data_IF_497734968224
#
_entry.id   IF_497734968224
#
_cell.length_a   1.000
_cell.length_b   1.000
_cell.length_c   1.000
_cell.angle_alpha   90.00
_cell.angle_beta   90.00
_cell.angle_gamma   90.00
#
_symmetry.space_group_name_H-M   'P 1'
#
loop_
_entity.id
_entity.type
_entity.pdbx_description
1 polymer ?
#
# COMPACT_ATOMS: atom_id res chain seq x y z
N UNK A 1 22.94 63.42 29.76
CA UNK A 1 22.87 63.34 28.53
C UNK A 1 21.65 62.13 28.18
N UNK A 2 21.13 61.92 27.27
CA UNK A 2 20.12 61.10 27.37
C UNK A 2 20.69 60.39 25.72
N UNK A 3 20.20 58.98 25.45
CA UNK A 3 20.68 58.90 24.34
C UNK A 3 21.87 59.37 23.71
N UNK A 4 22.90 59.74 24.11
CA UNK A 4 23.79 60.64 23.18
C UNK A 4 23.40 62.08 23.26
N UNK A 5 21.78 62.54 23.55
CA UNK A 5 21.58 63.80 23.39
C UNK A 5 22.05 64.96 24.36
N UNK A 6 22.63 66.02 24.36
CA UNK A 6 22.50 66.97 25.58
C UNK A 6 21.43 67.50 25.65
N UNK A 7 21.31 67.43 26.88
CA UNK A 7 20.16 68.22 27.24
C UNK A 7 19.93 68.76 28.69
N UNK A 8 21.49 68.89 29.18
CA UNK A 8 21.57 69.28 30.81
C UNK A 8 21.79 71.01 30.31
N UNK A 9 21.37 71.63 31.90
CA UNK A 9 20.85 73.01 31.84
C UNK A 9 19.49 73.64 30.80
N UNK A 10 18.54 72.88 30.47
CA UNK A 10 17.75 73.09 30.15
C UNK A 10 16.14 72.98 30.98
N UNK A 11 15.23 73.71 30.52
CA UNK A 11 13.71 73.33 31.50
C UNK A 11 13.18 72.48 31.16
N UNK A 12 12.62 71.51 32.01
CA UNK A 12 11.98 70.10 31.60
C UNK A 12 11.27 70.00 30.37
N UNK A 13 10.86 70.96 29.71
CA UNK A 13 9.84 71.56 28.27
C UNK A 13 11.15 71.49 27.50
N UNK A 14 12.18 72.54 27.19
CA UNK A 14 12.92 72.13 26.33
C UNK A 14 13.83 70.90 26.39
N UNK A 15 13.95 70.64 27.02
CA UNK A 15 14.66 68.98 27.42
C UNK A 15 14.15 67.79 26.93
N UNK A 16 12.47 67.87 26.88
CA UNK A 16 11.74 66.96 26.14
C UNK A 16 11.47 67.58 24.77
N UNK A 17 11.22 68.42 24.21
CA UNK A 17 11.17 68.97 22.66
C UNK A 17 12.34 68.63 21.90
N UNK A 18 13.50 68.92 23.06
CA UNK A 18 15.16 68.54 22.08
C UNK A 18 15.43 67.04 21.67
N UNK A 19 14.86 66.33 22.39
CA UNK A 19 15.03 65.13 22.92
C UNK A 19 13.86 64.18 21.46
N UNK A 20 12.90 65.06 21.51
CA UNK A 20 11.78 64.31 20.43
C UNK A 20 12.30 64.62 18.92
N UNK A 21 12.34 66.13 18.91
CA UNK A 21 13.50 66.61 17.44
C UNK A 21 14.20 65.84 17.23
N UNK A 22 15.60 65.31 17.89
CA UNK A 22 16.44 64.50 17.61
C UNK A 22 16.61 63.15 17.41
N UNK A 23 15.65 62.86 17.96
CA UNK A 23 14.81 61.56 17.58
C UNK A 23 14.00 61.37 16.56
N UNK A 24 13.29 62.34 16.25
CA UNK A 24 12.33 62.56 14.89
C UNK A 24 12.65 60.72 13.77
N UNK A 25 13.68 61.45 13.23
CA UNK A 25 14.61 60.91 11.96
C UNK A 25 14.52 59.43 12.59
N UNK A 26 14.81 59.23 13.90
CA UNK A 26 14.84 57.13 14.28
C UNK A 26 13.78 56.56 14.67
N UNK A 27 12.40 57.33 15.01
CA UNK A 27 11.26 56.95 15.58
C UNK A 27 10.41 56.52 14.15
N UNK A 28 10.44 57.22 13.49
CA UNK A 28 9.88 57.04 11.54
C UNK A 28 10.66 56.38 10.82
N UNK A 29 11.90 55.26 11.17
CA UNK A 29 12.77 54.64 10.26
C UNK A 29 12.40 53.27 10.75
N UNK A 30 11.22 52.10 9.76
CA UNK A 30 11.00 50.51 10.16
C UNK A 30 12.37 49.66 10.83
N UNK A 31 11.47 49.26 11.90
CA UNK A 31 12.64 48.49 12.42
C UNK A 31 12.45 46.89 11.40
N UNK A 32 13.29 46.61 11.19
CA UNK A 32 13.83 45.31 10.45
C UNK A 32 13.86 44.06 11.18
N UNK A 33 12.88 43.23 11.08
CA UNK A 33 12.90 41.92 11.87
C UNK A 33 13.84 40.62 10.69
N UNK A 34 14.28 39.86 11.13
CA UNK A 34 14.71 38.86 10.72
C UNK A 34 14.86 37.66 11.11
N UNK A 35 14.84 36.17 10.33
CA UNK A 35 14.90 35.44 11.02
C UNK A 35 14.59 34.38 9.67
N UNK A 36 16.14 33.44 10.33
CA UNK A 36 16.90 32.97 9.39
C UNK A 36 17.12 33.31 8.08
N UNK A 37 16.62 33.97 6.69
CA UNK A 37 16.92 33.87 5.60
C UNK A 37 15.38 35.12 5.29
N UNK A 38 14.54 34.80 6.19
CA UNK A 38 13.49 35.62 6.06
C UNK A 38 13.15 37.30 6.67
N UNK A 39 13.17 37.92 6.14
CA UNK A 39 12.92 39.91 6.45
C UNK A 39 11.66 40.69 6.55
N UNK A 40 11.12 41.02 7.84
CA UNK A 40 9.87 41.95 7.80
C UNK A 40 10.25 42.87 8.52
N UNK A 41 9.42 44.08 7.67
CA UNK A 41 9.45 45.39 8.34
C UNK A 41 8.45 46.13 9.57
N UNK A 42 8.42 46.20 10.45
CA UNK A 42 7.67 46.64 11.70
C UNK A 42 7.56 48.17 11.85
N UNK A 43 7.08 49.12 11.69
CA UNK A 43 6.87 50.76 11.47
C UNK A 43 6.18 50.94 12.86
N UNK A 44 7.11 51.63 13.58
CA UNK A 44 7.04 51.84 15.02
C UNK A 44 5.82 52.89 15.35
N UNK A 45 5.60 53.96 15.21
CA UNK A 45 4.54 54.82 15.02
C UNK A 45 2.93 53.97 14.67
N UNK A 46 2.80 52.90 13.63
CA UNK A 46 1.99 52.04 13.68
C UNK A 46 1.75 50.78 14.44
N UNK A 47 3.18 50.95 15.15
CA UNK A 47 2.72 49.49 16.34
C UNK A 47 2.38 49.66 17.24
N UNK A 48 2.46 51.53 17.84
CA UNK A 48 2.34 52.18 19.34
C UNK A 48 2.93 52.11 19.92
N UNK A 49 4.70 52.14 19.15
CA UNK A 49 5.72 52.31 19.93
C UNK A 49 5.96 53.97 19.91
N UNK A 50 6.03 54.67 21.03
CA UNK A 50 6.45 56.04 21.23
C UNK A 50 8.01 56.51 22.02
N UNK A 51 8.37 57.23 22.54
CA UNK A 51 9.41 57.44 23.16
C UNK A 51 8.74 58.40 24.39
N UNK A 52 8.67 58.17 25.26
CA UNK A 52 8.09 58.87 26.17
C UNK A 52 9.36 60.52 26.59
N UNK A 53 9.60 61.25 26.04
CA UNK A 53 10.01 62.29 26.19
C UNK A 53 10.18 62.71 27.55
N UNK A 54 8.80 63.28 27.85
CA UNK A 54 8.16 63.69 29.37
C UNK A 54 8.82 63.02 30.52
N UNK A 55 8.51 61.36 30.54
CA UNK A 55 8.69 60.59 31.43
C UNK A 55 9.94 60.57 31.68
N UNK A 56 11.01 60.27 30.26
CA UNK A 56 12.35 60.36 30.68
C UNK A 56 13.03 61.67 31.28
N UNK A 57 12.51 62.89 30.98
CA UNK A 57 12.53 64.25 31.61
C UNK A 57 12.73 63.95 32.86
N UNK A 58 11.63 63.65 33.50
CA UNK A 58 11.13 63.89 34.58
C UNK A 58 11.51 63.17 35.89
N UNK A 59 12.35 61.92 35.54
CA UNK A 59 13.23 60.89 36.11
C UNK A 59 14.35 61.76 36.50
N UNK A 60 14.98 62.84 35.79
CA UNK A 60 15.90 63.90 35.51
C UNK A 60 16.33 64.83 36.30
N UNK A 61 14.87 65.30 36.59
CA UNK A 61 14.66 66.73 37.31
C UNK A 61 14.06 66.42 38.84
N UNK A 62 14.03 65.50 38.94
CA UNK A 62 13.57 65.04 40.56
C UNK A 62 14.92 65.52 41.61
N UNK A 63 14.47 65.49 42.62
CA UNK A 63 15.46 66.24 43.48
C UNK A 63 15.71 64.99 44.25
N UNK A 64 16.84 65.13 43.97
CA UNK A 64 17.92 63.87 44.88
C UNK A 64 18.58 64.21 45.68
N UNK A 65 18.99 63.33 46.81
CA UNK A 65 20.15 63.13 47.94
C UNK A 65 21.06 62.57 48.05
N UNK A 66 20.73 61.60 46.57
CA UNK A 66 21.36 60.60 46.44
C UNK A 66 22.89 61.10 45.80
N UNK A 67 24.55 60.88 46.47
CA UNK A 67 26.00 61.89 46.37
C UNK A 67 26.24 60.83 44.81
N UNK A 68 26.13 59.80 44.60
CA UNK A 68 26.26 59.36 43.39
C UNK A 68 25.29 60.01 42.22
N UNK A 69 24.27 60.29 42.22
CA UNK A 69 23.53 61.35 40.67
C UNK A 69 23.80 62.36 41.01
N UNK A 70 24.31 62.91 42.48
CA UNK A 70 24.37 64.61 42.36
C UNK A 70 26.13 64.72 41.94
N UNK A 71 27.03 63.28 41.86
CA UNK A 71 28.31 63.95 41.28
C UNK A 71 27.80 63.54 40.14
N UNK A 72 27.11 62.55 39.50
CA UNK A 72 26.82 62.16 37.74
C UNK A 72 26.56 63.47 37.36
N UNK A 73 25.22 64.19 38.41
CA UNK A 73 24.67 65.47 37.79
C UNK A 73 26.06 66.60 37.09
N UNK A 74 26.90 66.50 38.28
CA UNK A 74 28.16 67.86 38.41
C UNK A 74 28.73 67.29 36.99
N UNK A 75 29.29 65.81 36.59
CA UNK A 75 30.24 65.49 36.00
C UNK A 75 29.82 65.46 34.86
N UNK A 76 28.30 65.70 34.39
CA UNK A 76 27.89 65.05 33.29
C UNK A 76 27.57 64.28 32.11
N UNK A 77 28.21 63.23 32.90
CA UNK A 77 28.22 61.67 32.84
C UNK A 77 26.90 60.98 32.78
N UNK A 78 25.81 61.30 33.51
CA UNK A 78 24.45 60.42 33.49
C UNK A 78 23.60 59.88 32.62
N UNK A 79 24.09 58.99 32.05
CA UNK A 79 22.96 57.67 30.85
C UNK A 79 22.18 58.02 31.54
N UNK A 80 21.11 58.57 31.02
CA UNK A 80 19.46 57.78 31.36
C UNK A 80 18.97 57.17 30.16
N UNK A 81 18.28 55.73 30.10
CA UNK A 81 17.99 55.27 29.22
C UNK A 81 16.23 55.49 28.98
N UNK A 82 16.10 56.01 27.65
CA UNK A 82 14.71 56.63 26.51
C UNK A 82 13.80 55.56 27.60
N UNK A 83 12.93 56.20 27.97
CA UNK A 83 11.24 55.51 28.34
C UNK A 83 10.19 55.61 27.19
N UNK A 84 9.55 54.25 26.73
CA UNK A 84 8.92 54.07 25.87
C UNK A 84 7.16 54.05 26.70
N UNK A 85 6.84 54.35 25.53
CA UNK A 85 5.17 54.73 25.91
C UNK A 85 4.53 53.20 24.65
N UNK A 86 4.42 52.51 25.30
CA UNK A 86 3.99 50.92 24.66
C UNK A 86 2.63 50.92 24.65
N UNK A 87 1.76 50.99 23.25
CA UNK A 87 0.05 50.63 23.17
C UNK A 87 0.87 49.16 22.92
N UNK A 88 0.31 48.23 24.14
CA UNK A 88 0.44 46.55 24.10
C UNK A 88 -0.38 45.94 22.99
N UNK A 89 -1.55 46.42 22.72
CA UNK A 89 -2.29 45.53 22.21
C UNK A 89 -1.71 45.75 20.55
N UNK A 90 -1.78 47.36 19.85
CA UNK A 90 -1.08 47.58 18.59
C UNK A 90 0.02 46.91 18.61
N UNK A 91 0.74 46.67 19.79
CA UNK A 91 2.59 46.69 19.61
C UNK A 91 2.62 44.94 19.08
N UNK A 92 1.79 44.30 19.78
CA UNK A 92 1.51 42.52 19.94
C UNK A 92 0.56 42.14 18.54
N UNK A 93 -0.38 42.82 18.04
CA UNK A 93 -0.59 42.82 16.94
C UNK A 93 0.69 43.25 15.47
N UNK A 94 1.14 44.24 15.85
CA UNK A 94 1.83 44.31 14.97
C UNK A 94 3.06 43.38 14.43
N UNK A 95 4.09 42.82 15.71
CA UNK A 95 5.20 42.02 15.71
C UNK A 95 3.88 41.11 14.95
N UNK A 96 2.97 40.53 15.86
CA UNK A 96 2.31 39.10 15.11
C UNK A 96 1.90 39.22 13.74
N UNK A 97 1.86 39.95 13.08
CA UNK A 97 1.44 40.44 11.71
C UNK A 97 3.33 40.00 11.25
N UNK A 98 4.55 41.04 11.47
CA UNK A 98 5.39 40.42 11.28
C UNK A 98 6.17 39.18 11.31
N UNK A 99 5.92 38.20 12.35
CA UNK A 99 5.86 37.16 12.78
C UNK A 99 5.50 36.25 11.44
N UNK A 100 3.96 36.20 10.84
CA UNK A 100 3.56 35.55 10.22
C UNK A 100 3.78 35.62 9.20
N UNK A 101 5.33 36.31 8.93
CA UNK A 101 5.35 36.68 7.32
C UNK A 101 6.63 36.34 7.48
N UNK A 102 7.87 35.90 8.57
CA UNK A 102 8.80 35.17 9.10
C UNK A 102 8.47 33.87 8.93
N UNK A 103 7.20 33.36 9.39
CA UNK A 103 7.15 31.99 10.07
C UNK A 103 7.22 30.79 8.70
N UNK A 104 7.53 29.88 8.71
CA UNK A 104 7.75 29.04 7.38
C UNK A 104 7.75 27.77 7.91
N UNK A 105 6.58 26.80 7.18
CA UNK A 105 6.42 25.09 7.74
C UNK A 105 7.74 24.61 7.37
N UNK A 106 8.19 23.77 8.06
CA UNK A 106 8.98 22.37 7.77
C UNK A 106 8.59 22.18 6.76
N UNK A 107 9.51 21.71 5.92
CA UNK A 107 9.16 20.81 4.56
C UNK A 107 10.64 19.86 4.60
N UNK A 108 10.46 18.38 4.44
CA UNK A 108 11.77 17.64 4.07
C UNK A 108 12.19 17.14 2.86
N UNK A 109 13.15 17.41 2.43
CA UNK A 109 13.80 17.04 1.15
C UNK A 109 13.22 15.80 0.89
N UNK A 110 13.25 15.57 -0.48
CA UNK A 110 12.94 13.98 -1.00
C UNK A 110 13.60 13.82 -2.59
N UNK A 111 13.71 12.66 -2.51
CA UNK A 111 13.66 12.33 -4.22
C UNK A 111 13.15 11.18 -4.36
N UNK A 112 12.28 11.58 -5.60
CA UNK A 112 11.45 10.62 -6.11
C UNK A 112 11.53 9.79 -7.51
N UNK A 113 10.99 8.39 -8.16
CA UNK A 113 11.10 8.16 -9.10
C UNK A 113 10.16 8.13 -9.77
N UNK A 114 9.74 8.86 -11.06
CA UNK A 114 8.45 8.67 -11.92
C UNK A 114 8.76 9.36 -13.40
N UNK A 115 7.95 8.39 -14.21
CA UNK A 115 8.30 8.98 -15.79
C UNK A 115 9.68 8.18 -16.93
N UNK A 116 10.50 7.43 -15.31
CA UNK A 116 11.94 7.68 -16.08
C UNK A 116 13.23 8.71 -15.84
N UNK A 117 12.04 9.50 -14.87
CA UNK A 117 13.07 10.58 -14.38
C UNK A 117 13.38 10.48 -13.10
N UNK A 118 14.49 11.45 -12.16
CA UNK A 118 14.44 11.67 -10.57
C UNK A 118 13.95 13.37 -10.47
N UNK A 119 13.03 12.70 -9.49
CA UNK A 119 12.27 14.16 -9.01
C UNK A 119 13.06 15.08 -7.50
N UNK A 120 13.44 15.94 -7.37
CA UNK A 120 13.96 16.53 -6.09
C UNK A 120 13.35 17.72 -5.67
N UNK A 121 13.05 17.30 -4.10
CA UNK A 121 11.85 18.17 -3.31
C UNK A 121 12.93 18.63 -2.23
N UNK A 122 13.29 20.31 -2.82
CA UNK A 122 14.48 21.07 -1.63
C UNK A 122 13.71 20.46 -0.30
N UNK A 123 14.59 20.47 0.58
CA UNK A 123 13.96 20.91 1.96
C UNK A 123 13.91 22.21 2.12
N UNK A 124 13.16 22.88 3.29
CA UNK A 124 13.01 24.01 3.83
C UNK A 124 12.65 23.88 5.46
N UNK A 125 14.21 24.98 5.91
CA UNK A 125 13.90 25.15 7.49
C UNK A 125 12.77 25.36 8.02
N UNK A 126 11.99 24.73 8.74
CA UNK A 126 10.36 25.43 9.53
C UNK A 126 11.11 26.38 10.76
N UNK A 127 10.35 27.14 10.69
CA UNK A 127 10.92 29.06 11.62
C UNK A 127 9.45 28.82 12.05
N UNK A 128 8.88 28.97 13.51
CA UNK A 128 8.26 29.76 14.13
C UNK A 128 8.99 31.12 15.51
N UNK A 129 8.29 32.03 14.62
CA UNK A 129 8.69 33.48 15.54
C UNK A 129 7.95 33.05 16.81
N UNK A 130 8.47 33.46 17.93
CA UNK A 130 8.54 33.89 19.63
C UNK A 130 7.64 35.22 19.36
N UNK A 131 6.21 35.38 19.42
CA UNK A 131 5.69 36.99 19.54
C UNK A 131 5.88 37.90 20.49
N UNK A 132 5.65 37.39 21.34
CA UNK A 132 6.07 37.90 22.94
C UNK A 132 7.60 38.35 22.70
N UNK A 133 8.55 37.47 23.08
CA UNK A 133 9.87 37.54 23.33
C UNK A 133 10.63 37.96 22.07
N UNK A 134 9.92 38.11 20.90
CA UNK A 134 10.31 39.15 20.10
C UNK A 134 9.58 40.42 20.02
N UNK A 135 8.82 40.70 20.90
CA UNK A 135 8.12 41.64 21.06
C UNK A 135 9.02 42.63 22.24
N UNK A 136 9.37 41.65 22.89
CA UNK A 136 10.60 42.00 23.75
C UNK A 136 11.96 42.67 23.57
N UNK A 137 12.43 41.89 22.34
CA UNK A 137 13.86 41.94 21.80
C UNK A 137 13.36 43.56 21.26
N UNK A 138 12.50 43.78 20.42
CA UNK A 138 12.41 44.83 19.98
C UNK A 138 12.35 46.10 20.58
N UNK A 139 11.33 45.77 21.65
CA UNK A 139 11.11 46.78 22.28
C UNK A 139 12.41 47.39 23.23
N UNK A 140 13.20 46.41 23.33
CA UNK A 140 15.15 46.82 23.71
C UNK A 140 15.72 47.01 23.31
N UNK A 141 15.55 47.29 21.63
CA UNK A 141 16.45 47.34 21.28
C UNK A 141 16.03 48.80 20.04
N UNK A 142 14.72 49.10 20.30
CA UNK A 142 14.39 50.35 19.38
C UNK A 142 14.52 51.62 20.33
N UNK A 143 14.83 52.92 20.28
CA UNK A 143 15.51 53.09 18.63
C UNK A 143 16.36 53.01 18.34
N UNK A 144 18.01 52.31 19.55
CA UNK A 144 19.04 52.58 18.77
C UNK A 144 19.18 51.39 18.08
N UNK A 145 18.63 50.41 17.55
CA UNK A 145 18.77 49.57 16.03
C UNK A 145 17.88 49.42 14.98
N UNK A 146 17.81 49.73 14.37
CA UNK A 146 16.94 49.50 13.55
C UNK A 146 16.26 47.88 12.79
N UNK A 147 17.52 47.06 12.86
CA UNK A 147 17.87 45.64 12.73
C UNK A 147 17.66 44.74 13.83
N UNK A 148 16.85 43.51 14.41
CA UNK A 148 16.14 43.47 14.94
C UNK A 148 16.27 41.94 14.71
N UNK A 149 16.50 40.73 15.42
CA UNK A 149 16.82 39.47 15.14
C UNK A 149 15.63 39.05 15.78
N UNK A 150 14.25 38.01 15.29
CA UNK A 150 13.54 37.52 15.56
C UNK A 150 13.89 36.53 16.79
N UNK A 151 13.07 36.61 18.34
CA UNK A 151 13.15 35.22 18.77
C UNK A 151 12.14 34.30 18.07
N UNK A 152 13.21 33.35 16.93
CA UNK A 152 12.11 32.03 16.71
C UNK A 152 12.50 30.55 16.92
N UNK A 153 12.31 29.63 17.05
CA UNK A 153 12.22 28.14 17.24
C UNK A 153 12.74 27.71 15.92
N UNK A 154 13.59 26.91 15.84
CA UNK A 154 14.25 26.75 14.08
C UNK A 154 14.13 25.04 14.04
N UNK A 155 13.24 24.49 13.06
CA UNK A 155 13.34 23.45 13.11
C UNK A 155 14.22 23.01 11.79
N UNK A 156 15.15 22.02 11.41
CA UNK A 156 15.78 21.65 10.75
C UNK A 156 15.22 20.57 10.19
N UNK A 157 15.24 20.05 8.44
CA UNK A 157 14.99 19.00 8.33
C UNK A 157 15.62 17.54 8.27
N UNK A 158 15.35 16.66 8.26
CA UNK A 158 16.09 15.40 8.34
C UNK A 158 17.34 15.44 7.80
N UNK A 159 16.58 15.65 6.39
CA UNK A 159 17.20 15.45 4.62
C UNK A 159 17.09 16.76 4.44
N UNK A 160 19.03 17.38 4.71
CA UNK A 160 19.18 18.64 3.90
C UNK A 160 19.46 19.00 2.33
N UNK A 161 19.20 20.37 2.33
CA UNK A 161 19.38 20.47 0.64
C UNK A 161 20.61 20.25 0.34
N UNK A 162 21.95 20.33 0.83
CA UNK A 162 23.15 19.90 0.51
C UNK A 162 23.17 18.53 0.45
N UNK A 163 22.37 17.35 1.23
CA UNK A 163 22.04 16.15 0.91
C UNK A 163 21.63 15.31 -0.34
N UNK A 164 20.25 16.24 -0.55
CA UNK A 164 19.58 16.37 -1.93
C UNK A 164 20.34 16.36 -2.84
N UNK A 165 21.43 17.47 -2.71
CA UNK A 165 21.88 17.79 -3.92
C UNK A 165 23.46 16.64 -4.08
N UNK A 166 23.59 16.02 -3.12
CA UNK A 166 24.55 14.85 -3.14
C UNK A 166 24.11 13.65 -4.21
N UNK A 167 23.36 13.51 -3.07
CA UNK A 167 22.45 12.13 -3.44
C UNK A 167 22.03 11.93 -5.13
N UNK A 168 21.34 13.37 -5.56
CA UNK A 168 21.01 13.73 -7.19
C UNK A 168 22.23 13.26 -8.04
N UNK A 169 23.34 14.13 -7.53
CA UNK A 169 24.81 13.98 -8.24
C UNK A 169 25.22 12.40 -8.61
N UNK A 170 25.18 11.54 -6.75
CA UNK A 170 26.12 10.97 -6.81
C UNK A 170 25.11 9.32 -7.21
N UNK A 171 23.95 9.31 -7.40
CA UNK A 171 22.92 7.61 -7.65
C UNK A 171 21.64 8.43 -8.28
N UNK A 172 20.80 9.53 -7.81
CA UNK A 172 19.97 9.71 -8.24
C UNK A 172 19.26 10.21 -9.78
N UNK A 173 20.51 11.07 -10.39
CA UNK A 173 19.95 11.00 -11.19
C UNK A 173 20.73 10.22 -12.51
N UNK A 174 22.27 9.89 -11.98
CA UNK A 174 23.19 8.34 -12.93
C UNK A 174 21.71 7.38 -13.12
N UNK A 175 21.01 7.31 -11.86
CA UNK A 175 20.24 6.01 -12.06
C UNK A 175 19.15 5.77 -12.76
N UNK A 176 18.76 6.93 -13.33
CA UNK A 176 18.06 6.99 -14.14
C UNK A 176 18.32 7.68 -15.79
N UNK A 177 19.57 7.75 -15.84
CA UNK A 177 20.19 8.43 -17.24
C UNK A 177 20.48 7.77 -18.21
N UNK A 178 19.47 6.13 -18.04
CA UNK A 178 20.06 5.84 -19.24
C UNK A 178 19.44 4.21 -18.96
N UNK A 179 19.09 3.22 -20.10
CA UNK A 179 18.28 2.47 -20.52
C UNK A 179 19.53 0.94 -19.14
N UNK A 180 19.12 0.35 -19.68
CA UNK A 180 19.98 -1.31 -18.53
C UNK A 180 19.53 -2.54 -19.08
N UNK A 181 20.53 -3.32 -19.46
CA UNK A 181 20.32 -4.34 -20.49
C UNK A 181 20.40 -5.81 -19.35
N UNK A 182 19.07 -6.52 -19.47
CA UNK A 182 18.95 -7.80 -18.06
C UNK A 182 18.78 -8.46 -18.84
N UNK A 183 19.59 -9.29 -18.71
CA UNK A 183 19.80 -10.77 -18.69
C UNK A 183 19.46 -11.82 -18.12
N UNK A 184 18.35 -12.77 -18.62
CA UNK A 184 17.43 -13.61 -17.98
C UNK A 184 16.86 -14.58 -18.36
N UNK A 185 18.05 -15.74 -18.04
CA UNK A 185 18.14 -17.47 -18.94
C UNK A 185 18.84 -16.44 -20.24
N UNK A 186 18.27 -17.46 -21.41
CA UNK A 186 18.78 -17.11 -23.06
C UNK A 186 17.86 -16.11 -23.03
N UNK A 187 17.28 -14.86 -22.59
CA UNK A 187 16.60 -14.10 -23.07
C UNK A 187 17.58 -12.34 -22.61
N UNK A 188 17.44 -11.82 -23.59
CA UNK A 188 18.06 -10.22 -22.94
C UNK A 188 17.27 -9.12 -23.43
N UNK A 189 16.82 -8.29 -22.59
CA UNK A 189 15.87 -7.37 -22.44
C UNK A 189 16.94 -6.01 -22.14
N UNK A 190 16.49 -5.09 -22.62
CA UNK A 190 17.05 -3.66 -22.38
C UNK A 190 15.40 -2.83 -22.02
N UNK A 191 15.74 -2.83 -20.78
CA UNK A 191 14.70 -1.99 -19.66
C UNK A 191 14.95 -0.39 -19.62
N UNK A 192 14.25 0.16 -20.39
CA UNK A 192 14.02 1.52 -20.41
C UNK A 192 13.62 2.32 -19.25
N UNK A 193 14.67 3.38 -18.74
CA UNK A 193 14.11 4.08 -17.28
C UNK A 193 12.67 4.11 -17.02
N UNK A 194 11.63 4.48 -18.11
CA UNK A 194 10.10 4.58 -17.67
C UNK A 194 9.80 3.38 -17.39
N UNK A 195 10.38 1.72 -17.58
CA UNK A 195 10.01 0.80 -17.08
C UNK A 195 10.52 0.26 -15.51
N UNK A 196 11.53 0.59 -15.48
CA UNK A 196 12.08 0.69 -13.58
C UNK A 196 12.33 1.66 -13.04
N UNK A 197 11.85 3.12 -12.95
CA UNK A 197 11.71 3.80 -12.50
C UNK A 197 10.82 3.63 -11.05
N UNK A 198 9.80 3.44 -11.17
CA UNK A 198 8.90 2.76 -10.30
C UNK A 198 9.44 2.26 -9.14
N UNK A 199 10.58 1.40 -9.45
CA UNK A 199 11.02 0.34 -8.33
C UNK A 199 12.08 0.87 -7.67
N UNK A 200 12.31 2.53 -8.30
CA UNK A 200 13.24 2.97 -7.06
C UNK A 200 12.77 3.84 -6.13
N UNK A 201 13.04 3.86 -5.17
CA UNK A 201 13.21 4.90 -4.03
C UNK A 201 14.57 5.69 -3.13
N UNK A 202 14.57 6.04 -2.39
CA UNK A 202 15.29 6.53 -1.30
C UNK A 202 15.40 5.83 -0.04
N UNK A 203 16.24 5.58 0.57
CA UNK A 203 16.12 5.44 2.16
C UNK A 203 17.10 6.47 3.19
N UNK A 204 16.57 6.99 4.11
CA UNK A 204 17.38 8.05 5.14
C UNK A 204 17.74 6.91 6.14
N UNK A 205 19.29 6.78 6.60
CA UNK A 205 20.17 6.58 7.46
C UNK A 205 20.02 7.35 8.73
N UNK A 206 20.62 6.83 9.61
CA UNK A 206 21.03 7.41 10.85
C UNK A 206 21.58 8.81 11.32
N UNK A 207 22.49 8.42 9.67
CA UNK A 207 23.70 10.09 9.82
C UNK A 207 22.94 11.19 8.65
N UNK A 208 21.45 11.00 8.50
CA UNK A 208 20.94 11.96 7.50
C UNK A 208 21.47 11.82 6.11
N UNK A 209 21.90 10.44 5.54
CA UNK A 209 22.55 9.92 4.47
C UNK A 209 21.40 9.74 3.26
N UNK A 210 20.66 9.73 2.27
CA UNK A 210 19.74 9.14 1.11
C UNK A 210 20.67 7.62 0.88
N UNK A 211 20.39 7.01 0.49
CA UNK A 211 20.84 5.98 -0.10
C UNK A 211 19.88 5.15 -0.89
N UNK A 212 20.37 4.81 -2.18
CA UNK A 212 19.47 4.18 -3.50
C UNK A 212 18.89 3.03 -2.76
N UNK A 213 17.05 2.27 -3.14
CA UNK A 213 16.81 1.57 -2.78
C UNK A 213 15.92 0.89 -3.59
N UNK A 214 15.67 -0.20 -4.18
CA UNK A 214 15.25 -0.85 -5.31
C UNK A 214 14.47 -1.73 -4.71
N UNK A 215 13.28 -1.66 -5.09
CA UNK A 215 12.21 -2.62 -5.04
C UNK A 215 12.17 -4.04 -5.77
N UNK A 216 12.34 -5.30 -5.23
CA UNK A 216 12.55 -6.16 -6.18
C UNK A 216 11.34 -6.51 -6.49
N UNK A 217 9.94 -6.81 -5.67
CA UNK A 217 8.65 -7.31 -6.36
C UNK A 217 8.89 -6.17 -7.61
N UNK A 218 8.67 -5.00 -7.40
CA UNK A 218 8.36 -3.70 -8.90
C UNK A 218 9.00 -4.19 -10.16
N UNK A 219 10.50 -4.34 -9.64
CA UNK A 219 11.61 -4.70 -10.36
C UNK A 219 11.18 -5.90 -11.20
N UNK A 220 10.87 -7.02 -10.45
CA UNK A 220 10.72 -8.16 -11.13
C UNK A 220 9.32 -8.28 -11.96
N UNK A 221 8.16 -7.26 -11.81
CA UNK A 221 7.42 -7.20 -12.57
C UNK A 221 7.45 -6.69 -13.61
N UNK A 222 8.54 -5.51 -13.76
CA UNK A 222 9.08 -4.83 -14.97
C UNK A 222 9.97 -5.99 -15.96
N UNK A 223 10.78 -6.95 -15.52
CA UNK A 223 11.34 -7.52 -15.97
C UNK A 223 10.92 -8.57 -16.47
N UNK A 224 9.58 -9.34 -15.53
CA UNK A 224 9.10 -10.22 -16.93
C UNK A 224 8.13 -9.37 -17.70
N UNK A 225 7.67 -8.31 -17.42
CA UNK A 225 6.93 -7.83 -18.52
C UNK A 225 7.47 -7.31 -19.88
N UNK A 226 9.18 -7.65 -19.77
CA UNK A 226 9.74 -7.24 -20.69
C UNK A 226 10.43 -8.25 -21.72
N UNK A 227 10.37 -9.19 -20.61
CA UNK A 227 11.20 -11.05 -21.00
C UNK A 227 9.92 -11.61 -21.11
N UNK A 228 8.63 -11.49 -21.55
CA UNK A 228 7.57 -13.12 -21.77
C UNK A 228 8.85 -14.05 -22.09
N UNK A 229 8.36 -15.27 -20.82
CA UNK A 229 8.69 -16.68 -21.37
C UNK A 229 10.80 -17.04 -20.69
N UNK A 230 10.97 -15.74 -20.10
CA UNK A 230 12.22 -15.50 -19.43
C UNK A 230 11.97 -16.99 -18.22
N UNK A 231 10.97 -16.86 -17.93
CA UNK A 231 10.42 -17.64 -17.13
C UNK A 231 9.39 -19.14 -17.31
N UNK A 232 9.93 -20.29 -17.03
CA UNK A 232 8.80 -20.98 -16.85
C UNK A 232 7.79 -21.93 -16.01
N UNK A 233 6.29 -21.26 -15.72
CA UNK A 233 6.06 -22.08 -14.63
C UNK A 233 6.16 -23.68 -14.68
N UNK A 234 6.06 -24.15 -13.31
CA UNK A 234 6.06 -25.88 -13.37
C UNK A 234 4.86 -25.93 -13.44
N UNK A 235 4.33 -27.42 -13.65
CA UNK A 235 3.56 -28.44 -14.30
C UNK A 235 3.37 -29.23 -13.35
N UNK A 236 2.22 -29.43 -12.58
CA UNK A 236 1.80 -30.16 -11.22
C UNK A 236 1.81 -31.71 -11.93
N UNK A 237 2.21 -32.86 -11.53
CA UNK A 237 1.36 -33.84 -11.77
C UNK A 237 0.24 -34.57 -11.70
N UNK A 238 -0.57 -34.93 -12.57
CA UNK A 238 -2.31 -35.45 -11.95
C UNK A 238 -1.65 -37.12 -12.53
N UNK A 239 -3.07 -37.41 -12.73
CA UNK A 239 -3.58 -38.90 -13.40
C UNK A 239 -5.03 -38.75 -14.32
N UNK A 240 -4.95 -39.33 -15.50
CA UNK A 240 -5.82 -38.83 -16.55
C UNK A 240 -5.92 -40.21 -16.91
N UNK A 241 -7.06 -40.92 -17.65
CA UNK A 241 -7.19 -42.02 -18.56
C UNK A 241 -6.81 -41.77 -19.73
N UNK A 242 -5.79 -42.29 -19.62
CA UNK A 242 -5.13 -42.50 -21.17
C UNK A 242 -5.73 -44.38 -21.72
N UNK A 243 -6.23 -44.46 -22.91
CA UNK A 243 -7.01 -45.82 -23.21
C UNK A 243 -7.98 -46.52 -22.51
N UNK A 244 -8.89 -45.30 -21.71
CA UNK A 244 -9.65 -46.13 -20.68
C UNK A 244 -8.69 -46.85 -19.40
N UNK A 245 -7.80 -46.71 -18.94
CA UNK A 245 -6.61 -46.75 -17.42
C UNK A 245 -6.27 -45.43 -17.06
N UNK A 246 -6.17 -45.29 -15.45
CA UNK A 246 -5.19 -44.30 -14.97
C UNK A 246 -3.85 -44.47 -15.18
N UNK A 247 -3.55 -43.36 -16.22
CA UNK A 247 -2.08 -42.80 -16.08
C UNK A 247 -1.62 -41.66 -15.10
N UNK A 248 -0.15 -41.80 -14.59
CA UNK A 248 0.49 -40.46 -14.26
C UNK A 248 0.99 -39.50 -15.12
N UNK A 249 0.44 -38.63 -15.22
CA UNK A 249 0.43 -37.78 -16.37
C UNK A 249 1.96 -36.94 -15.24
N UNK A 250 3.29 -36.90 -15.58
CA UNK A 250 5.05 -36.60 -14.92
C UNK A 250 4.35 -35.10 -14.78
N UNK A 251 4.93 -34.56 -13.52
CA UNK A 251 5.52 -33.03 -13.34
C UNK A 251 6.20 -32.41 -13.75
N UNK A 252 6.30 -31.27 -14.40
CA UNK A 252 7.24 -30.84 -15.27
C UNK A 252 7.89 -29.80 -14.25
N UNK A 253 9.46 -29.57 -13.69
CA UNK A 253 10.09 -28.96 -13.11
C UNK A 253 9.91 -27.38 -13.75
N UNK A 254 9.43 -26.05 -13.16
CA UNK A 254 9.68 -24.99 -13.92
C UNK A 254 11.09 -24.33 -13.77
N UNK A 255 11.25 -23.04 -14.11
CA UNK A 255 12.72 -22.03 -14.02
C UNK A 255 11.91 -20.80 -13.30
N UNK A 256 12.30 -19.96 -12.90
CA UNK A 256 12.19 -18.55 -12.11
C UNK A 256 13.39 -17.76 -12.24
N UNK A 257 13.08 -16.16 -12.12
CA UNK A 257 14.37 -15.58 -11.77
C UNK A 257 14.39 -15.67 -10.58
N UNK A 258 16.40 -15.74 -10.16
CA UNK A 258 16.43 -15.45 -8.66
C UNK A 258 16.58 -13.96 -8.30
N UNK A 259 15.18 -13.93 -7.23
CA UNK A 259 14.66 -12.44 -7.08
C UNK A 259 16.22 -12.31 -5.76
N UNK A 260 16.45 -12.91 -5.43
CA UNK A 260 17.19 -12.82 -4.22
C UNK A 260 18.70 -11.72 -4.13
N UNK A 261 19.55 -11.85 -5.48
CA UNK A 261 20.17 -10.84 -5.43
C UNK A 261 20.30 -9.49 -6.20
N UNK A 262 18.91 -9.43 -6.96
CA UNK A 262 18.53 -8.74 -7.51
C UNK A 262 18.97 -7.55 -7.04
N UNK A 263 18.58 -7.15 -6.03
CA UNK A 263 18.41 -5.81 -5.47
C UNK A 263 19.83 -4.96 -5.66
N UNK A 264 20.40 -6.09 -5.12
CA UNK A 264 22.55 -5.14 -5.07
C UNK A 264 22.80 -5.09 -6.45
N UNK A 265 22.76 -5.94 -7.05
CA UNK A 265 23.22 -6.09 -8.32
C UNK A 265 22.60 -4.88 -9.33
N UNK A 266 21.27 -4.73 -9.53
CA UNK A 266 20.64 -3.76 -9.88
C UNK A 266 20.88 -2.37 -9.61
N UNK A 267 20.91 -2.10 -8.71
CA UNK A 267 21.47 -0.96 -7.77
C UNK A 267 22.65 -0.54 -8.63
N UNK A 268 23.75 -1.32 -8.15
CA UNK A 268 25.15 -1.33 -9.28
C UNK A 268 25.00 -1.21 -10.60
N UNK A 269 24.17 -2.10 -11.70
CA UNK A 269 24.04 -1.78 -12.85
C UNK A 269 23.79 -0.36 -13.59
N UNK A 270 22.76 0.01 -12.14
CA UNK A 270 22.43 1.87 -12.31
C UNK A 270 23.89 2.63 -12.54
N UNK A 271 24.52 2.65 -12.17
CA UNK A 271 25.83 3.06 -12.17
C UNK A 271 27.06 3.01 -12.99
N UNK A 272 27.02 1.15 -13.62
CA UNK A 272 28.58 0.52 -13.93
C UNK A 272 27.82 0.50 -15.54
N UNK A 273 29.53 0.48 -16.37
CA UNK A 273 29.84 0.63 -17.58
C UNK A 273 30.51 -0.54 -17.87
N UNK A 274 29.58 -1.38 -18.90
CA UNK A 274 28.54 -1.26 -19.26
C UNK A 274 27.09 -1.13 -18.44
N UNK A 275 26.11 -0.78 -18.75
CA UNK A 275 24.92 -0.96 -17.84
C UNK A 275 23.97 -2.35 -18.41
N UNK A 276 24.40 -3.45 -17.45
CA UNK A 276 24.19 -4.56 -17.68
C UNK A 276 23.82 -5.60 -16.17
N UNK A 277 22.69 -5.88 -15.95
CA UNK A 277 22.68 -6.98 -15.16
C UNK A 277 22.20 -8.31 -15.66
N UNK A 278 22.76 -9.67 -15.21
CA UNK A 278 22.27 -11.06 -15.11
C UNK A 278 21.37 -11.26 -14.32
N UNK A 279 20.34 -11.91 -14.21
CA UNK A 279 19.90 -12.77 -13.36
C UNK A 279 19.76 -14.18 -13.59
N UNK A 280 19.52 -14.93 -12.43
CA UNK A 280 20.12 -16.61 -12.83
C UNK A 280 18.55 -16.99 -12.64
N UNK A 281 18.41 -17.94 -13.32
CA UNK A 281 17.46 -18.89 -13.38
C UNK A 281 17.70 -19.73 -11.95
N UNK A 282 16.58 -19.93 -11.39
CA UNK A 282 16.90 -21.32 -10.54
C UNK A 282 15.28 -22.19 -10.58
N UNK A 283 15.21 -23.41 -10.16
CA UNK A 283 14.09 -24.33 -10.53
C UNK A 283 13.25 -23.52 -9.48
N UNK A 284 12.36 -24.25 -10.11
CA UNK A 284 10.94 -23.76 -9.52
C UNK A 284 10.14 -25.62 -9.78
N UNK A 285 9.90 -25.85 -8.41
CA UNK A 285 8.81 -26.99 -7.70
C UNK A 285 8.00 -26.74 -8.12
N UNK A 286 7.21 -28.00 -8.71
CA UNK A 286 5.82 -28.47 -8.84
C UNK A 286 5.38 -28.67 -7.24
N UNK A 287 3.88 -28.27 -7.10
CA UNK A 287 3.31 -28.42 -5.81
C UNK A 287 3.30 -29.80 -5.61
N UNK A 288 2.66 -30.73 -6.78
CA UNK A 288 2.53 -31.42 -7.03
C UNK A 288 3.80 -32.76 -7.64
N UNK A 289 4.39 -33.33 -7.04
CA UNK A 289 5.61 -34.31 -7.64
C UNK A 289 4.79 -35.72 -8.50
N UNK A 290 5.92 -35.64 -9.58
CA UNK A 290 5.32 -36.99 -9.82
C UNK A 290 5.70 -38.31 -9.03
N UNK A 291 6.22 -38.33 -8.49
CA UNK A 291 6.37 -39.54 -6.87
C UNK A 291 5.34 -39.13 -6.22
N UNK A 292 4.54 -37.99 -5.82
CA UNK A 292 3.48 -38.07 -5.46
C UNK A 292 1.90 -38.30 -6.01
N UNK A 293 1.85 -37.95 -7.07
CA UNK A 293 0.81 -38.31 -7.84
C UNK A 293 1.03 -40.22 -7.99
N UNK A 294 2.37 -40.79 -8.14
CA UNK A 294 2.57 -42.00 -8.30
C UNK A 294 1.87 -42.90 -7.00
N UNK A 295 2.16 -42.41 -5.82
CA UNK A 295 1.57 -42.56 -4.57
C UNK A 295 0.29 -42.33 -4.21
N UNK A 296 -0.76 -41.80 -5.05
CA UNK A 296 -1.89 -42.24 -4.36
C UNK A 296 -2.58 -43.14 -5.43
N UNK A 297 -1.86 -44.00 -6.27
CA UNK A 297 -2.16 -45.65 -6.46
C UNK A 297 -3.72 -45.67 -7.16
N UNK A 298 -3.78 -44.81 -8.17
CA UNK A 298 -5.39 -44.77 -9.01
C UNK A 298 -5.04 -45.83 -9.73
N UNK A 299 -5.77 -46.83 -9.61
CA UNK A 299 -5.25 -48.28 -10.39
C UNK A 299 -6.79 -48.85 -11.29
N UNK A 300 -7.92 -48.59 -10.52
CA UNK A 300 -8.74 -50.06 -10.97
C UNK A 300 -9.97 -48.96 -10.89
N UNK A 301 -11.48 -48.90 -11.41
CA UNK A 301 -12.58 -48.97 -10.79
C UNK A 301 -13.43 -48.86 -9.76
N UNK A 302 -13.17 -48.23 -8.79
CA UNK A 302 -13.67 -49.15 -7.21
C UNK A 302 -14.83 -48.62 -7.49
N UNK A 303 -15.71 -47.91 -8.26
CA UNK A 303 -17.62 -48.06 -8.41
C UNK A 303 -17.98 -47.21 -9.25
N UNK A 304 -19.11 -47.77 -9.82
CA UNK A 304 -19.58 -47.14 -11.13
C UNK A 304 -21.00 -47.30 -10.95
N UNK A 305 -21.74 -45.29 -11.46
CA UNK A 305 -23.56 -45.82 -11.15
C UNK A 305 -23.92 -44.85 -12.39
N UNK A 306 -24.68 -45.40 -12.79
CA UNK A 306 -25.67 -44.47 -14.06
C UNK A 306 -26.73 -43.91 -13.88
N UNK A 307 -27.33 -43.35 -13.93
CA UNK A 307 -29.08 -42.69 -14.10
C UNK A 307 -29.43 -42.31 -15.51
N UNK A 308 -30.23 -42.73 -16.08
CA UNK A 308 -31.32 -42.50 -17.43
C UNK A 308 -32.17 -40.90 -16.97
N UNK A 309 -31.63 -39.78 -17.90
CA UNK A 309 -32.75 -38.71 -18.16
C UNK A 309 -33.61 -38.63 -18.93
N UNK A 310 -34.88 -38.16 -18.93
CA UNK A 310 -35.59 -38.00 -20.14
C UNK A 310 -35.12 -36.59 -21.04
N UNK A 311 -35.40 -36.95 -22.37
CA UNK A 311 -34.25 -35.88 -23.69
C UNK A 311 -34.93 -34.61 -23.76
N UNK A 312 -34.66 -33.67 -23.03
CA UNK A 312 -34.64 -32.29 -23.33
C UNK A 312 -33.89 -31.49 -23.64
N UNK A 313 -33.76 -30.73 -24.99
CA UNK A 313 -32.40 -30.35 -25.44
C UNK A 313 -31.80 -29.26 -23.86
N UNK A 314 -32.34 -28.35 -23.97
CA UNK A 314 -31.69 -27.80 -22.40
C UNK A 314 -31.30 -28.06 -21.61
N UNK A 315 -31.86 -28.71 -20.98
CA UNK A 315 -31.09 -29.72 -20.00
C UNK A 315 -30.63 -30.84 -20.30
N UNK A 316 -30.56 -31.43 -21.54
CA UNK A 316 -29.04 -32.32 -21.97
C UNK A 316 -28.23 -31.81 -22.07
N UNK A 317 -28.37 -30.23 -22.70
CA UNK A 317 -27.33 -29.27 -22.85
C UNK A 317 -26.57 -29.43 -21.40
N UNK A 318 -27.27 -28.88 -20.08
CA UNK A 318 -26.63 -28.74 -18.94
C UNK A 318 -26.43 -29.68 -18.49
N UNK A 319 -26.44 -31.14 -18.10
CA UNK A 319 -25.81 -32.23 -18.02
C UNK A 319 -24.58 -32.49 -18.54
N UNK A 320 -24.49 -32.43 -19.78
CA UNK A 320 -23.66 -32.77 -21.29
C UNK A 320 -22.37 -31.24 -20.36
N UNK A 321 -22.66 -30.47 -20.18
CA UNK A 321 -21.48 -29.17 -19.70
C UNK A 321 -21.43 -29.62 -18.42
N UNK A 322 -22.11 -29.71 -17.01
CA UNK A 322 -21.70 -30.06 -15.83
C UNK A 322 -20.74 -31.36 -16.21
N UNK A 323 -21.33 -32.55 -16.64
CA UNK A 323 -20.67 -33.75 -16.90
C UNK A 323 -19.06 -33.25 -17.39
N UNK A 324 -18.75 -32.43 -18.45
CA UNK A 324 -17.48 -31.90 -18.52
C UNK A 324 -16.54 -31.63 -18.03
N UNK A 325 -17.41 -30.44 -16.91
CA UNK A 325 -16.71 -29.44 -15.79
C UNK A 325 -16.03 -31.03 -14.62
N UNK A 326 -17.14 -32.09 -14.45
CA UNK A 326 -16.73 -33.29 -13.42
C UNK A 326 -15.86 -34.06 -13.93
N UNK A 327 -15.72 -34.56 -15.27
CA UNK A 327 -14.94 -35.54 -15.55
C UNK A 327 -13.00 -35.42 -15.60
N UNK A 328 -12.47 -36.04 -15.26
CA UNK A 328 -11.35 -35.92 -14.87
C UNK A 328 -10.99 -35.08 -13.43
N UNK A 329 -11.70 -34.95 -12.89
CA UNK A 329 -11.39 -34.20 -11.31
C UNK A 329 -10.76 -35.80 -10.42
N UNK A 330 -9.88 -34.66 -9.79
CA UNK A 330 -8.66 -35.93 -9.20
C UNK A 330 -9.06 -35.39 -7.61
N UNK A 331 -9.57 -36.23 -6.61
CA UNK A 331 -9.25 -35.69 -5.29
C UNK A 331 -8.59 -37.25 -4.46
N UNK A 332 -7.33 -35.59 -4.10
CA UNK A 332 -6.31 -36.66 -3.35
C UNK A 332 -6.85 -37.44 -2.08
N UNK A 333 -6.03 -37.91 -1.56
CA UNK A 333 -6.01 -38.66 0.17
C UNK A 333 -6.26 -37.42 1.08
N UNK A 334 -7.41 -37.47 1.88
CA UNK A 334 -7.57 -36.82 2.86
C UNK A 334 -8.20 -35.49 2.20
N UNK A 335 -8.77 -34.69 0.91
CA UNK A 335 -9.55 -33.93 0.09
C UNK A 335 -10.83 -34.22 0.04
N UNK A 336 -11.12 -33.11 0.21
CA UNK A 336 -12.39 -32.95 0.20
C UNK A 336 -12.96 -32.50 -1.54
N UNK A 337 -14.03 -33.38 -1.70
CA UNK A 337 -14.60 -33.01 -2.68
C UNK A 337 -16.43 -32.02 -2.57
N UNK A 338 -16.26 -30.85 -3.61
CA UNK A 338 -17.20 -30.57 -3.36
C UNK A 338 -17.51 -29.90 -5.37
N UNK A 339 -19.03 -30.46 -5.66
CA UNK A 339 -19.55 -30.65 -6.54
C UNK A 339 -19.89 -29.27 -7.10
N UNK A 340 -20.50 -28.31 -6.12
CA UNK A 340 -20.53 -26.85 -6.63
C UNK A 340 -19.00 -25.95 -6.89
N UNK A 341 -18.26 -26.20 -6.31
CA UNK A 341 -16.74 -25.97 -6.35
C UNK A 341 -16.39 -26.46 -8.08
N UNK A 342 -16.57 -27.93 -8.01
CA UNK A 342 -16.08 -28.31 -9.19
C UNK A 342 -16.89 -27.82 -10.58
N UNK A 343 -18.43 -27.03 -10.55
CA UNK A 343 -19.01 -26.97 -11.40
C UNK A 343 -19.10 -25.13 -11.82
N UNK A 344 -18.69 -24.57 -10.24
CA UNK A 344 -19.11 -23.18 -10.19
C UNK A 344 -20.37 -23.00 -10.56
N UNK A 345 -20.65 -21.69 -10.74
CA UNK A 345 -22.26 -21.15 -10.82
C UNK A 345 -22.49 -21.51 -12.31
N UNK A 346 -23.43 -22.08 -12.79
CA UNK A 346 -24.23 -22.14 -14.07
C UNK A 346 -24.79 -21.28 -14.51
N UNK A 347 -23.96 -20.78 -14.94
CA UNK A 347 -24.16 -19.35 -16.20
C UNK A 347 -24.15 -19.68 -17.50
N UNK A 348 -25.12 -18.77 -18.24
CA UNK A 348 -24.76 -18.80 -20.05
C UNK A 348 -23.44 -18.47 -19.86
N UNK A 349 -22.46 -17.69 -19.76
CA UNK A 349 -20.93 -17.58 -20.16
C UNK A 349 -19.96 -18.89 -19.97
N UNK A 350 -20.80 -20.34 -19.07
CA UNK A 350 -20.38 -21.72 -18.83
C UNK A 350 -20.94 -22.22 -20.13
N UNK A 351 -22.00 -22.01 -20.82
CA UNK A 351 -22.77 -22.38 -22.04
C UNK A 351 -24.12 -23.16 -21.07
N UNK A 352 -24.66 -22.73 -19.79
CA UNK A 352 -25.51 -23.28 -19.26
C UNK A 352 -27.24 -22.35 -19.72
N UNK A 353 -27.83 -23.76 -20.13
CA UNK A 353 -29.57 -23.26 -20.49
C UNK A 353 -30.45 -22.73 -19.41
N UNK A 354 -31.27 -22.17 -19.69
CA UNK A 354 -32.86 -22.37 -19.29
C UNK A 354 -33.32 -23.60 -19.17
N UNK A 355 -33.74 -24.40 -18.02
CA UNK A 355 -34.63 -25.94 -17.76
C UNK A 355 -35.12 -25.76 -16.59
N UNK A 356 -36.15 -26.55 -16.46
CA UNK A 356 -37.12 -26.82 -14.95
C UNK A 356 -36.05 -27.11 -13.92
N UNK A 357 -35.66 -26.41 -12.98
CA UNK A 357 -35.29 -26.55 -11.74
C UNK A 357 -36.74 -26.94 -10.40
N UNK A 358 -36.44 -27.35 -9.81
CA UNK A 358 -37.14 -27.30 -8.45
C UNK A 358 -36.51 -26.12 -7.37
N UNK A 359 -37.28 -25.21 -6.88
CA UNK A 359 -37.15 -24.18 -6.51
C UNK A 359 -38.42 -24.11 -5.27
N UNK A 360 -38.02 -23.71 -4.27
CA UNK A 360 -39.17 -23.92 -2.76
C UNK A 360 -40.33 -24.59 -3.83
N UNK A 361 -40.34 -25.98 -3.46
CA UNK A 361 -41.32 -26.90 -3.75
C UNK A 361 -42.28 -26.61 -5.22
N UNK A 362 -41.57 -25.97 -5.75
CA UNK A 362 -42.37 -25.41 -7.62
C UNK A 362 -41.13 -25.63 -8.24
N UNK A 363 -41.87 -26.16 -9.84
CA UNK A 363 -40.83 -26.48 -10.87
C UNK A 363 -40.92 -24.85 -11.40
N UNK A 364 -39.78 -24.32 -11.53
CA UNK A 364 -39.27 -22.76 -12.10
C UNK A 364 -37.97 -22.97 -13.30
N UNK A 365 -38.24 -21.92 -14.60
CA UNK A 365 -36.94 -22.10 -15.30
C UNK A 365 -35.85 -21.62 -15.14
N UNK A 366 -34.38 -22.00 -14.87
CA UNK A 366 -33.82 -21.57 -14.09
C UNK A 366 -32.57 -21.99 -15.13
N UNK A 367 -31.46 -21.34 -14.81
CA UNK A 367 -29.92 -22.13 -15.20
C UNK A 367 -29.47 -23.09 -14.17
N UNK A 368 -28.93 -23.88 -15.59
CA UNK A 368 -28.08 -25.49 -14.62
C UNK A 368 -29.61 -26.58 -14.63
N UNK A 369 -30.73 -26.33 -15.12
CA UNK A 369 -32.35 -27.26 -14.98
C UNK A 369 -31.52 -28.64 -15.34
N UNK A 370 -31.46 -29.62 -14.21
CA UNK A 370 -30.77 -30.80 -15.13
C UNK A 370 -29.76 -31.61 -13.95
N UNK A 371 -29.06 -30.22 -13.40
CA UNK A 371 -27.78 -30.33 -12.90
C UNK A 371 -27.90 -31.45 -11.76
N UNK A 372 -28.85 -31.41 -10.75
CA UNK A 372 -29.05 -32.70 -9.62
C UNK A 372 -29.07 -33.73 -9.94
N UNK A 373 -29.42 -34.27 -11.74
CA UNK A 373 -29.37 -35.65 -12.03
C UNK A 373 -27.35 -36.16 -11.88
N UNK A 374 -26.77 -35.42 -12.45
CA UNK A 374 -25.37 -35.35 -11.83
C UNK A 374 -24.77 -35.66 -10.70
N UNK A 375 -25.65 -34.48 -10.26
CA UNK A 375 -25.29 -34.97 -8.27
C UNK A 375 -25.79 -35.98 -7.79
N UNK A 376 -27.03 -36.82 -8.06
CA UNK A 376 -27.90 -37.62 -8.19
C UNK A 376 -26.98 -38.97 -8.56
N UNK A 377 -26.26 -39.04 -9.33
CA UNK A 377 -25.50 -40.17 -10.09
C UNK A 377 -23.85 -40.22 -9.17
N UNK A 378 -23.26 -38.76 -9.22
CA UNK A 378 -21.92 -39.05 -8.34
C UNK A 378 -21.65 -38.90 -6.94
N UNK A 379 -23.40 -38.56 -6.12
CA UNK A 379 -23.62 -39.48 -5.06
C UNK A 379 -23.65 -40.44 -4.92
N UNK A 380 -24.02 -41.26 -5.59
CA UNK A 380 -24.11 -42.86 -5.65
C UNK A 380 -22.44 -43.25 -6.04
N UNK A 381 -22.06 -43.11 -7.18
CA UNK A 381 -20.83 -43.68 -7.22
C UNK A 381 -19.88 -43.03 -5.90
N UNK A 382 -20.03 -42.39 -5.43
CA UNK A 382 -19.59 -41.94 -4.44
C UNK A 382 -19.41 -42.60 -3.12
N UNK A 383 -21.06 -42.87 -2.78
CA UNK A 383 -21.81 -43.94 -2.03
C UNK A 383 -21.25 -45.48 -1.89
N UNK A 384 -21.01 -45.53 -2.49
CA UNK A 384 -20.66 -47.31 -3.33
C UNK A 384 -18.83 -47.47 -3.50
N UNK A 385 -18.30 -45.94 -3.24
CA UNK A 385 -16.76 -46.35 -3.22
C UNK A 385 -16.22 -46.23 -1.66
N UNK A 386 -17.26 -45.90 -0.78
CA UNK A 386 -17.60 -45.79 0.68
C UNK A 386 -16.55 -44.47 0.63
N UNK A 387 -16.26 -43.49 0.24
CA UNK A 387 -15.90 -42.40 0.96
C UNK A 387 -16.58 -41.89 1.79
N UNK A 388 -16.50 -40.73 2.35
CA UNK A 388 -17.06 -40.25 4.28
C UNK A 388 -18.16 -39.16 3.04
N UNK A 389 -19.32 -39.04 3.29
CA UNK A 389 -20.14 -38.36 3.00
C UNK A 389 -20.19 -37.19 3.96
N UNK A 390 -20.02 -35.94 3.37
CA UNK A 390 -20.13 -34.64 4.23
C UNK A 390 -21.11 -33.78 4.60
N UNK A 391 -21.84 -33.67 3.30
CA UNK A 391 -22.84 -33.03 2.58
C UNK A 391 -23.88 -33.82 1.51
N UNK A 392 -25.01 -33.93 1.99
CA UNK A 392 -26.06 -34.16 0.53
C UNK A 392 -27.38 -33.73 1.36
N UNK A 393 -28.14 -33.52 0.32
CA UNK A 393 -29.54 -33.31 0.32
C UNK A 393 -30.50 -33.49 -0.58
N UNK A 394 -31.47 -34.15 -0.38
CA UNK A 394 -32.62 -34.72 -0.92
C UNK A 394 -33.63 -33.75 -2.08
N UNK A 395 -33.99 -34.19 -2.69
CA UNK A 395 -35.25 -33.28 -3.25
C UNK A 395 -36.33 -33.10 -2.70
N UNK A 396 -37.19 -32.17 -2.69
CA UNK A 396 -38.57 -32.03 -1.56
C UNK A 396 -39.65 -32.89 -2.43
N UNK A 397 -39.49 -33.64 -3.90
CA UNK A 397 -40.13 -34.20 -4.23
C UNK A 397 -39.73 -35.62 -4.47
N UNK A 398 -40.36 -36.28 -4.73
CA UNK A 398 -40.25 -38.03 -5.12
C UNK A 398 -40.02 -38.17 -6.53
N UNK A 399 -39.17 -38.15 -6.63
CA UNK A 399 -38.05 -38.36 -8.09
C UNK A 399 -37.93 -40.24 -8.84
N UNK A 400 -38.97 -40.93 -9.50
CA UNK A 400 -39.26 -42.22 -9.39
C UNK A 400 -37.82 -42.59 -10.34
N UNK A 401 -37.28 -41.84 -11.19
CA UNK A 401 -35.93 -41.97 -11.85
C UNK A 401 -34.77 -42.43 -10.75
N UNK A 402 -34.55 -41.87 -9.54
CA UNK A 402 -33.54 -42.01 -8.80
C UNK A 402 -33.47 -42.85 -7.66
N UNK A 403 -32.67 -43.66 -7.27
CA UNK A 403 -33.23 -44.58 -6.24
C UNK A 403 -33.53 -44.24 -4.80
N UNK A 404 -34.30 -44.75 -4.26
CA UNK A 404 -34.90 -44.59 -2.58
C UNK A 404 -33.91 -44.32 -1.90
N UNK A 405 -33.87 -43.14 -1.42
CA UNK A 405 -32.76 -42.61 -0.04
C UNK A 405 -31.91 -42.31 -0.30
N UNK A 406 -31.48 -42.90 -1.68
CA UNK A 406 -30.01 -42.25 -2.81
C UNK A 406 -29.80 -41.10 -3.51
N UNK A 407 -30.37 -40.28 -3.05
CA UNK A 407 -30.79 -39.16 -4.10
C UNK A 407 -30.08 -38.00 -3.71
N UNK A 408 -29.45 -36.69 -4.39
CA UNK A 408 -28.96 -35.72 -4.24
C UNK A 408 -29.37 -34.21 -4.67
N UNK A 409 -30.14 -33.30 -4.72
CA UNK A 409 -29.85 -32.18 -5.30
C UNK A 409 -28.59 -31.46 -5.06
N UNK A 410 -28.24 -30.17 -5.74
CA UNK A 410 -27.55 -28.92 -6.02
C UNK A 410 -28.29 -28.06 -6.62
N UNK A 411 -27.42 -27.09 -5.54
CA UNK A 411 -27.94 -25.93 -6.06
C UNK A 411 -26.92 -24.45 -5.61
N UNK A 412 -26.40 -23.87 -6.25
CA UNK A 412 -25.43 -22.56 -6.12
C UNK A 412 -26.20 -21.24 -5.60
N UNK A 413 -25.96 -20.75 -4.18
CA UNK A 413 -24.22 -21.60 -3.70
C UNK A 413 -24.58 -22.39 -2.49
N UNK A 414 -25.58 -22.38 -2.13
CA UNK A 414 -26.19 -23.20 -1.09
C UNK A 414 -26.25 -24.36 -0.85
N UNK A 415 -26.90 -25.42 -1.80
CA UNK A 415 -26.95 -26.79 -1.76
C UNK A 415 -25.78 -27.29 -2.15
N UNK A 416 -25.08 -27.87 -1.88
CA UNK A 416 -23.57 -28.99 -1.75
C UNK A 416 -23.82 -30.23 -1.79
N UNK A 417 -23.62 -30.95 -2.75
CA UNK A 417 -22.71 -32.25 -2.49
C UNK A 417 -21.09 -32.57 -2.19
N UNK A 418 -20.84 -33.02 -1.15
CA UNK A 418 -19.94 -32.58 -0.50
C UNK A 418 -19.14 -34.33 -0.34
N UNK A 419 -17.97 -34.94 0.24
CA UNK A 419 -17.66 -36.03 0.21
C UNK A 419 -16.03 -36.38 0.83
N UNK A 420 -15.44 -36.48 1.35
CA UNK A 420 -13.96 -36.17 1.91
C UNK A 420 -13.47 -38.09 1.60
N UNK A 421 -12.05 -37.97 0.79
CA UNK A 421 -11.63 -39.20 0.42
C UNK A 421 -10.87 -39.68 1.57
N UNK A 422 -11.52 -40.48 2.32
CA UNK A 422 -10.42 -41.06 3.40
C UNK A 422 -10.00 -42.50 3.05
N UNK A 423 -9.91 -42.72 1.50
CA UNK A 423 -9.42 -44.25 1.40
C UNK A 423 -7.59 -44.34 0.83
N UNK A 424 -7.24 -43.15 1.84
CA UNK A 424 -5.43 -43.23 1.66
C UNK A 424 -4.69 -42.82 -0.42
N UNK A 425 -5.96 -43.32 -0.69
CA UNK A 425 -5.20 -43.46 -2.13
C UNK A 425 -6.29 -42.54 -2.67
N UNK A 426 -5.87 -41.92 -3.66
CA UNK A 426 -6.38 -41.02 -5.06
C UNK A 426 -7.95 -41.28 -5.46
N UNK A 427 -8.58 -40.40 -6.20
CA UNK A 427 -10.23 -41.26 -6.41
C UNK A 427 -10.41 -40.12 -7.92
N UNK A 428 -9.83 -40.81 -8.83
CA UNK A 428 -10.18 -39.81 -9.97
C UNK A 428 -11.82 -39.82 -10.54
N UNK A 429 -12.52 -39.58 -10.83
CA UNK A 429 -13.60 -38.80 -11.49
C UNK A 429 -13.63 -38.48 -12.85
N UNK A 430 -14.36 -40.39 -13.37
CA UNK A 430 -15.04 -40.14 -15.03
C UNK A 430 -16.34 -39.95 -14.56
N UNK A 431 -16.62 -38.50 -15.82
CA UNK A 431 -18.00 -38.45 -15.99
C UNK A 431 -18.02 -38.74 -17.57
N UNK A 432 -19.47 -39.31 -18.16
CA UNK A 432 -19.88 -39.11 -19.55
C UNK A 432 -21.31 -39.20 -19.64
N UNK A 433 -21.64 -39.04 -20.79
CA UNK A 433 -23.24 -39.29 -21.48
C UNK A 433 -22.66 -39.53 -22.47
N UNK A 434 -23.73 -40.71 -22.46
CA UNK A 434 -23.98 -41.70 -24.06
C UNK A 434 -25.79 -41.82 -23.79
N UNK A 435 -25.89 -41.20 -25.28
CA UNK A 435 -27.59 -41.08 -25.83
C UNK A 435 -27.97 -40.64 -24.50
N UNK A 436 -29.12 -40.93 -23.58
CA UNK A 436 -29.51 -40.24 -22.55
C UNK A 436 -29.13 -41.45 -21.19
N UNK A 437 -27.82 -41.56 -21.11
CA UNK A 437 -27.38 -41.98 -19.91
C UNK A 437 -26.30 -41.56 -19.46
N UNK A 438 -26.52 -41.00 -18.54
CA UNK A 438 -25.28 -40.23 -17.43
C UNK A 438 -24.49 -41.18 -16.72
N UNK A 439 -23.15 -41.30 -16.76
CA UNK A 439 -22.38 -42.45 -16.07
C UNK A 439 -21.33 -41.89 -15.57
N UNK A 440 -21.26 -42.07 -13.89
CA UNK A 440 -20.06 -41.83 -13.34
C UNK A 440 -19.31 -42.95 -12.48
N UNK A 441 -17.85 -43.14 -13.14
CA UNK A 441 -16.83 -44.01 -12.40
C UNK A 441 -16.00 -43.16 -11.33
N UNK A 442 -15.53 -44.00 -10.00
CA UNK A 442 -14.72 -43.48 -9.82
C UNK A 442 -13.36 -44.57 -10.02
N UNK A 443 -12.65 -44.06 -9.98
CA UNK A 443 -11.35 -44.90 -10.31
C UNK A 443 -10.20 -44.61 -9.28
N UNK A 444 -9.85 -45.65 -8.19
CA UNK A 444 -8.95 -45.55 -7.03
C UNK A 444 -8.12 -46.81 -7.00
N UNK A 445 -8.29 -47.12 -5.59
CA UNK A 445 -7.50 -48.63 -5.21
C UNK A 445 -8.42 -48.72 -4.29
N UNK A 446 -9.21 -49.90 -4.64
CA UNK A 446 -10.50 -50.62 -3.57
C UNK A 446 -10.10 -50.45 -2.04
N UNK A 447 -10.48 -49.66 -0.70
CA UNK A 447 -9.88 -49.51 -0.04
C UNK A 447 -11.27 -50.34 0.72
N UNK A 448 -12.23 -50.73 0.84
CA UNK A 448 -13.77 -51.02 1.11
C UNK A 448 -14.54 -51.89 0.29
N UNK A 449 -15.38 -52.78 0.57
CA UNK A 449 -16.90 -53.31 0.13
C UNK A 449 -18.01 -52.85 0.85
N UNK A 450 -18.47 -52.37 -0.02
CA UNK A 450 -20.09 -51.71 0.44
C UNK A 450 -20.75 -52.20 0.10
N UNK A 451 -21.47 -52.44 0.83
CA UNK A 451 -23.24 -53.34 0.75
C UNK A 451 -24.41 -51.96 1.21
N UNK A 452 -25.53 -52.12 0.31
CA UNK A 452 -26.15 -50.94 0.26
C UNK A 452 -27.40 -51.80 1.49
N UNK A 453 -27.54 -51.74 2.66
CA UNK A 453 -28.58 -52.23 3.26
C UNK A 453 -29.60 -51.02 3.39
N UNK A 454 -31.00 -51.45 2.68
CA UNK A 454 -32.37 -50.79 2.33
C UNK A 454 -33.12 -50.84 3.83
N UNK A 455 -32.96 -50.04 4.59
CA UNK A 455 -33.99 -49.62 5.81
C UNK A 455 -35.77 -49.74 5.12
N UNK A 456 -36.54 -49.69 6.43
CA UNK A 456 -37.83 -49.79 6.27
C UNK A 456 -38.33 -48.62 6.11
N UNK A 457 -39.57 -48.29 5.26
CA UNK A 457 -39.74 -46.77 4.77
C UNK A 457 -40.74 -46.58 6.11
N UNK A 458 -40.57 -44.94 6.34
CA UNK A 458 -40.88 -44.60 7.83
C UNK A 458 -41.63 -42.66 7.10
N UNK A 459 -43.03 -42.85 7.75
CA UNK A 459 -43.41 -41.60 7.69
C UNK A 459 -43.71 -40.96 6.17
N UNK A 460 -44.74 -42.25 5.56
CA UNK A 460 -45.46 -41.97 4.24
C UNK A 460 -46.34 -40.99 3.96
#
# INVERSE_FOLDING_TARGET
>A
MVNGIAIGGMSPSEASATLERSLASQTLRPVRLTAGSGTADLNPGAAGLEIDAAATVAELSGFTLNPVRLWAGMTGTQKQPLKLRIDRAKFTAAVTKAARALDGPLREGSITFTGGKAHLVPSVVGTQVKVSETADAVASAWPDRQVVQAVAKVTRPKVSATEIRRAAKEFAVPAVSGPVTVRAGASSVVLAPSQFAAALSTTLDRAGRLHLKVDSPALMKAVRAAAPGAERPPVDATVHLVAGKPQVVPAVEGRRLDQRAVNARFATALTATPRALTINLVPAPPKVTTAAARGWQVKEKISTFTTQFPVNPPRTNNIKVAVEALNGTLVRPREQFSLNSTLGERTPAKGYQRAPVIYAGRLVDDYGGGVSQVSTTTFNAAFFAGVRIDQHTAHSFYIKRYPEGREATVSWPDLDQKWTNESGFGTLIQASVKGNNLTVTLWGTKAWDIEAVKGPRRNL
#
